data_IF_876581590172
#
_entry.id   IF_876581590172
#
_cell.length_a   1.000
_cell.length_b   1.000
_cell.length_c   1.000
_cell.angle_alpha   90.00
_cell.angle_beta   90.00
_cell.angle_gamma   90.00
#
_symmetry.space_group_name_H-M   'P 1'
#
loop_
_entity.id
_entity.type
_entity.pdbx_description
1 polymer ?
#
# COMPACT_ATOMS: atom_id res chain seq x y z
N UNK A 1 6.53 -20.45 -2.14
CA UNK A 1 4.73 -19.27 -2.25
C UNK A 1 5.02 -19.60 -3.76
N UNK A 2 4.24 -19.92 -4.94
CA UNK A 2 4.57 -19.89 -6.12
C UNK A 2 4.36 -18.60 -6.41
N UNK A 3 5.12 -18.61 -7.92
CA UNK A 3 5.49 -17.28 -8.99
C UNK A 3 4.30 -16.60 -9.22
N UNK A 4 3.17 -17.66 -9.02
CA UNK A 4 1.89 -17.09 -9.42
C UNK A 4 1.13 -16.33 -8.40
N UNK A 5 1.10 -16.84 -7.22
CA UNK A 5 0.68 -16.14 -6.15
C UNK A 5 1.39 -15.32 -5.87
N UNK A 6 2.68 -14.98 -5.92
CA UNK A 6 3.65 -13.90 -5.53
C UNK A 6 3.11 -12.86 -6.62
N UNK A 7 3.21 -12.91 -8.10
CA UNK A 7 2.12 -12.19 -8.80
C UNK A 7 1.13 -11.42 -8.49
N UNK A 8 0.56 -12.05 -8.22
CA UNK A 8 -1.26 -11.95 -8.07
C UNK A 8 -1.11 -11.01 -6.60
N UNK A 9 -0.26 -11.59 -5.55
CA UNK A 9 -0.32 -10.67 -4.34
C UNK A 9 0.57 -9.35 -4.56
N UNK A 10 1.43 -8.72 -5.56
CA UNK A 10 1.88 -7.85 -5.83
C UNK A 10 0.92 -7.07 -6.88
N UNK A 11 0.27 -7.27 -7.84
CA UNK A 11 -0.92 -6.81 -8.82
C UNK A 11 -1.73 -6.42 -7.28
N UNK A 12 -2.32 -7.03 -6.32
CA UNK A 12 -3.51 -7.13 -5.60
C UNK A 12 -2.29 -5.53 -4.61
N UNK A 13 -1.31 -5.70 -3.79
CA UNK A 13 -0.57 -4.49 -3.81
C UNK A 13 -0.72 -3.14 -4.80
N UNK A 14 -0.12 -3.61 -5.70
CA UNK A 14 -0.42 -2.30 -6.74
C UNK A 14 -2.02 -2.23 -7.01
N UNK A 15 -2.99 -2.48 -7.24
CA UNK A 15 -4.06 -1.78 -7.37
C UNK A 15 -4.93 -1.39 -6.42
N UNK A 16 -4.75 -1.59 -4.76
CA UNK A 16 -4.68 -0.95 -3.93
C UNK A 16 -4.42 -0.15 -3.06
N UNK A 17 -3.27 0.39 -4.14
CA UNK A 17 -2.27 1.32 -3.22
C UNK A 17 -1.95 1.38 -2.23
N UNK A 18 -1.19 0.00 -2.12
CA UNK A 18 -0.55 -0.46 -0.40
C UNK A 18 0.35 0.39 -0.14
N UNK A 19 1.37 0.32 0.79
CA UNK A 19 2.72 1.07 1.50
C UNK A 19 3.75 1.28 0.27
N UNK A 20 4.27 2.25 -0.15
CA UNK A 20 5.32 2.56 -1.13
C UNK A 20 6.46 1.61 -0.58
N UNK A 21 6.40 1.90 0.44
CA UNK A 21 8.18 1.35 0.78
C UNK A 21 8.16 0.14 0.94
N UNK A 22 6.89 -0.80 0.53
CA UNK A 22 6.63 -2.27 0.06
C UNK A 22 6.83 -3.18 1.86
N UNK A 23 6.91 -2.27 3.17
CA UNK A 23 6.39 -2.74 4.31
C UNK A 23 5.42 -3.35 4.69
N UNK A 24 4.56 -2.70 4.35
CA UNK A 24 3.40 -2.83 4.68
C UNK A 24 2.12 -3.63 3.28
N UNK A 25 2.38 -4.74 2.83
CA UNK A 25 1.96 -4.78 1.80
C UNK A 25 1.13 -6.58 1.40
N UNK A 26 -0.30 -6.49 0.86
CA UNK A 26 -0.51 -8.07 1.02
C UNK A 26 0.45 -9.24 0.64
N UNK A 27 1.46 -8.90 -0.14
CA UNK A 27 2.37 -9.98 0.01
C UNK A 27 3.52 -10.07 1.49
N UNK A 28 3.27 -9.02 1.93
CA UNK A 28 4.45 -9.07 3.41
C UNK A 28 3.22 -9.82 4.20
N UNK A 29 2.25 -9.22 4.42
CA UNK A 29 1.03 -9.77 5.43
C UNK A 29 1.60 -11.81 4.98
N UNK A 30 1.42 -12.30 3.74
CA UNK A 30 1.25 -13.73 3.30
C UNK A 30 2.46 -14.15 3.65
N UNK A 31 4.03 -13.02 3.39
CA UNK A 31 5.14 -13.95 4.17
C UNK A 31 5.22 -14.21 5.65
N UNK A 32 4.67 -12.94 6.39
CA UNK A 32 4.82 -13.06 7.72
C UNK A 32 4.09 -14.01 8.52
N UNK A 33 2.81 -14.15 7.76
CA UNK A 33 1.55 -15.40 8.15
C UNK A 33 2.00 -16.89 8.51
N UNK A 34 3.36 -17.29 7.10
CA UNK A 34 4.06 -18.24 7.18
C UNK A 34 4.81 -18.66 7.79
N UNK A 35 5.56 -17.37 7.75
CA UNK A 35 6.72 -16.95 8.97
C UNK A 35 6.59 -17.59 10.15
N UNK A 36 4.96 -17.32 10.77
CA UNK A 36 4.18 -17.59 11.89
C UNK A 36 3.88 -18.31 12.08
N UNK A 37 3.69 -19.46 10.97
CA UNK A 37 2.91 -20.38 10.85
C UNK A 37 1.66 -20.48 10.85
N UNK A 38 1.16 -19.40 10.77
CA UNK A 38 -0.44 -18.95 10.73
C UNK A 38 -0.71 -19.25 9.36
N UNK A 39 -1.82 -20.02 8.96
CA UNK A 39 -2.89 -20.36 8.10
C UNK A 39 -3.43 -19.30 7.50
N UNK A 40 -3.69 -19.60 6.12
CA UNK A 40 -4.33 -18.27 5.31
C UNK A 40 -5.34 -18.97 4.64
N UNK A 41 -6.30 -18.53 4.57
CA UNK A 41 -8.26 -18.87 3.66
C UNK A 41 -7.91 -17.64 3.30
N UNK A 42 -8.19 -17.92 1.74
CA UNK A 42 -9.10 -16.92 0.99
C UNK A 42 -10.52 -16.96 1.25
N UNK A 43 -11.04 -16.02 1.48
CA UNK A 43 -12.66 -16.31 1.81
C UNK A 43 -13.90 -15.57 1.18
N UNK A 44 -13.10 -14.84 0.00
CA UNK A 44 -13.61 -14.37 -1.37
C UNK A 44 -13.97 -15.10 -2.49
N UNK A 45 -14.97 -15.15 -3.22
CA UNK A 45 -14.95 -16.01 -4.79
C UNK A 45 -14.92 -15.30 -5.76
N UNK A 46 -15.12 -15.69 -7.10
CA UNK A 46 -15.56 -14.57 -8.28
C UNK A 46 -16.94 -14.23 -8.71
N UNK A 47 -17.55 -15.46 -7.72
CA UNK A 47 -19.61 -15.06 -8.38
C UNK A 47 -19.35 -13.60 -7.55
N UNK A 48 -18.91 -13.53 -6.04
CA UNK A 48 -19.23 -11.75 -5.55
C UNK A 48 -18.92 -10.89 -6.36
N UNK A 49 -17.79 -10.85 -7.39
CA UNK A 49 -17.35 -10.29 -8.26
C UNK A 49 -18.21 -9.75 -9.74
N UNK A 50 -19.01 -10.68 -10.20
CA UNK A 50 -19.65 -10.92 -11.75
C UNK A 50 -21.31 -10.17 -11.20
N UNK A 51 -21.13 -9.11 -11.23
CA UNK A 51 -22.95 -8.80 -11.40
C UNK A 51 -22.64 -7.88 -12.78
N UNK A 52 -21.81 -7.97 -13.63
CA UNK A 52 -22.16 -7.44 -14.60
C UNK A 52 -22.69 -7.97 -15.73
N UNK A 53 -24.06 -7.43 -16.50
CA UNK A 53 -24.60 -8.28 -16.97
C UNK A 53 -26.04 -8.97 -16.66
N UNK A 54 -26.24 -9.00 -15.29
CA UNK A 54 -27.36 -9.66 -14.30
C UNK A 54 -28.17 -7.83 -14.57
N UNK A 55 -29.45 -8.36 -14.64
CA UNK A 55 -30.36 -7.64 -14.37
C UNK A 55 -31.34 -7.22 -13.21
N UNK A 56 -31.62 -6.17 -12.57
CA UNK A 56 -32.04 -5.82 -10.87
C UNK A 56 -31.18 -5.76 -9.80
N UNK A 57 -30.14 -6.02 -10.09
CA UNK A 57 -28.67 -6.12 -8.80
C UNK A 57 -29.16 -4.69 -7.91
N UNK A 58 -29.09 -4.95 -6.72
CA UNK A 58 -29.16 -4.29 -6.16
C UNK A 58 -27.68 -3.34 -5.96
N UNK A 59 -27.41 -2.08 -5.40
CA UNK A 59 -26.14 -1.80 -5.39
C UNK A 59 -25.37 -2.33 -4.40
N UNK A 60 -25.78 -3.22 -3.35
CA UNK A 60 -25.05 -3.61 -2.28
C UNK A 60 -24.44 -5.26 -2.92
N UNK A 61 -25.08 -5.94 -3.66
CA UNK A 61 -25.37 -7.11 -4.60
C UNK A 61 -23.46 -7.75 -3.64
N UNK A 62 -22.65 -6.83 -3.94
CA UNK A 62 -21.19 -7.46 -3.62
C UNK A 62 -21.12 -7.44 -2.05
N UNK A 63 -21.91 -6.86 -1.30
CA UNK A 63 -21.03 -7.27 0.16
C UNK A 63 -22.48 -8.43 0.21
N UNK A 64 -23.53 -8.21 -0.11
CA UNK A 64 -24.56 -9.26 0.21
C UNK A 64 -23.70 -10.75 -0.24
N UNK A 65 -23.04 -10.52 -1.32
CA UNK A 65 -22.32 -12.03 -1.68
C UNK A 65 -20.98 -12.00 -1.11
N UNK A 66 -20.02 -11.23 -1.14
CA UNK A 66 -19.26 -12.08 -0.74
C UNK A 66 -19.32 -12.30 1.20
N UNK A 67 -19.91 -11.41 1.95
CA UNK A 67 -20.55 -11.91 3.08
C UNK A 67 -20.81 -13.23 3.30
N UNK A 68 -21.67 -13.31 2.64
CA UNK A 68 -22.31 -15.34 2.26
C UNK A 68 -21.40 -16.12 1.78
N UNK A 69 -20.21 -15.56 1.42
CA UNK A 69 -19.27 -16.79 1.10
C UNK A 69 -17.92 -17.10 1.97
N UNK A 70 -17.55 -15.70 2.23
CA UNK A 70 -17.09 -15.61 3.60
C UNK A 70 -17.81 -16.21 5.03
N UNK A 71 -18.86 -16.19 5.18
CA UNK A 71 -19.50 -17.38 6.05
C UNK A 71 -19.56 -18.39 5.91
N UNK A 72 -19.53 -19.04 4.81
CA UNK A 72 -20.14 -20.31 4.23
C UNK A 72 -18.27 -21.30 4.40
N UNK A 73 -17.42 -20.05 3.62
CA UNK A 73 -15.82 -20.33 4.04
C UNK A 73 -15.29 -20.78 5.61
N UNK A 74 -15.47 -19.60 6.60
CA UNK A 74 -15.02 -19.64 8.00
C UNK A 74 -16.14 -20.24 8.60
N UNK A 75 -17.26 -20.91 8.60
CA UNK A 75 -18.07 -22.09 9.10
C UNK A 75 -17.90 -23.10 9.03
N UNK A 76 -17.23 -24.05 7.73
CA UNK A 76 -16.69 -24.78 6.47
C UNK A 76 -15.65 -24.87 7.28
N UNK A 77 -14.85 -24.48 7.79
CA UNK A 77 -12.96 -24.38 7.90
C UNK A 77 -13.40 -24.69 10.12
N UNK A 78 -13.92 -23.94 10.73
CA UNK A 78 -14.09 -24.36 11.63
C UNK A 78 -14.67 -25.96 12.28
N UNK A 79 -16.04 -25.97 11.29
CA UNK A 79 -16.26 -27.25 11.19
C UNK A 79 -15.17 -28.73 10.85
N UNK A 80 -14.41 -28.44 9.94
CA UNK A 80 -13.80 -28.96 9.20
C UNK A 80 -12.09 -29.07 10.54
N UNK A 81 -11.92 -28.24 11.11
CA UNK A 81 -10.99 -27.85 12.27
C UNK A 81 -10.63 -28.25 13.39
N UNK A 82 -12.34 -27.50 13.87
CA UNK A 82 -12.83 -27.59 15.49
C UNK A 82 -12.87 -26.09 15.34
N UNK A 83 -13.11 -25.87 16.91
CA UNK A 83 -13.26 -24.63 17.48
C UNK A 83 -11.74 -23.76 17.39
N UNK A 84 -11.55 -22.74 16.58
CA UNK A 84 -10.30 -22.28 16.75
C UNK A 84 -10.38 -20.65 16.76
N UNK A 85 -9.12 -19.56 16.59
CA UNK A 85 -9.14 -18.56 16.76
C UNK A 85 -9.29 -17.94 15.33
N UNK A 86 -9.12 -16.88 14.48
CA UNK A 86 -9.12 -16.36 13.01
C UNK A 86 -9.23 -14.78 13.28
N UNK A 87 -8.85 -14.15 12.19
CA UNK A 87 -9.00 -13.29 12.10
C UNK A 87 -8.67 -12.66 10.50
N UNK A 88 -9.67 -11.63 9.83
CA UNK A 88 -10.14 -11.80 8.53
C UNK A 88 -9.65 -10.49 8.18
N UNK A 89 -9.10 -10.36 7.16
CA UNK A 89 -8.72 -8.61 6.39
C UNK A 89 -9.29 -8.98 5.36
N UNK A 90 -10.32 -7.57 5.23
CA UNK A 90 -11.78 -7.22 4.53
C UNK A 90 -11.77 -5.74 3.98
N UNK A 91 -12.58 -5.29 3.00
CA UNK A 91 -12.97 -4.01 3.18
C UNK A 91 -13.92 -3.50 3.76
N UNK A 92 -13.76 -2.64 4.36
CA UNK A 92 -14.18 -1.89 5.78
C UNK A 92 -15.61 -2.46 5.02
N UNK A 93 -16.66 -1.68 4.24
CA UNK A 93 -17.66 -2.20 3.71
C UNK A 93 -18.38 -3.66 4.13
N UNK A 94 -17.59 -5.04 3.96
CA UNK A 94 -17.76 -5.84 4.65
C UNK A 94 -17.65 -6.20 6.16
N UNK A 95 -16.97 -5.33 6.67
CA UNK A 95 -16.95 -6.15 7.97
C UNK A 95 -17.98 -6.08 9.23
N UNK A 96 -18.38 -5.22 8.80
CA UNK A 96 -19.79 -4.82 9.74
C UNK A 96 -21.02 -3.95 8.63
N UNK A 97 -22.43 -4.20 9.62
CA UNK A 97 -23.27 -3.74 8.70
C UNK A 97 -23.50 -2.68 7.80
N UNK A 98 -23.63 -2.95 6.81
CA UNK A 98 -23.15 -1.49 5.90
C UNK A 98 -24.41 -1.62 4.68
N UNK A 99 -24.88 -0.62 4.53
CA UNK A 99 -26.38 -0.33 3.11
C UNK A 99 -27.30 -1.80 3.72
N UNK A 100 -27.75 -1.85 4.91
CA UNK A 100 -28.55 -2.75 5.29
C UNK A 100 -28.57 -4.68 5.07
N UNK A 101 -26.85 -4.60 4.88
CA UNK A 101 -26.15 -5.97 4.75
C UNK A 101 -25.82 -6.15 6.18
N UNK A 102 -25.90 -6.96 6.72
CA UNK A 102 -25.11 -7.53 7.51
C UNK A 102 -23.24 -7.62 7.16
N UNK A 103 -22.56 -7.53 8.06
CA UNK A 103 -21.41 -7.43 8.11
C UNK A 103 -20.82 -8.77 8.39
N UNK A 104 -19.84 -9.72 8.00
CA UNK A 104 -18.97 -10.48 8.67
C UNK A 104 -19.04 -10.88 10.22
N UNK A 105 -18.69 -9.47 10.65
CA UNK A 105 -18.53 -9.65 12.17
C UNK A 105 -19.96 -10.22 13.00
N UNK A 106 -21.22 -9.25 12.17
CA UNK A 106 -22.33 -9.84 12.81
C UNK A 106 -23.10 -11.25 12.21
N UNK A 107 -21.97 -12.05 10.91
CA UNK A 107 -22.96 -12.97 10.95
C UNK A 107 -21.54 -14.06 11.58
N UNK A 108 -20.59 -14.00 11.56
CA UNK A 108 -19.82 -14.89 12.82
C UNK A 108 -20.25 -14.76 13.92
N UNK A 109 -20.73 -13.63 14.84
CA UNK A 109 -20.50 -12.86 15.98
C UNK A 109 -19.50 -12.61 16.31
N UNK A 110 -18.33 -11.76 15.57
CA UNK A 110 -17.34 -11.51 15.65
C UNK A 110 -17.02 -9.61 16.31
N UNK A 111 -15.80 -9.35 16.32
CA UNK A 111 -15.44 -7.90 16.55
C UNK A 111 -15.03 -7.36 15.41
N UNK A 112 -15.48 -6.09 14.58
CA UNK A 112 -14.64 -5.37 13.82
C UNK A 112 -13.96 -4.51 14.24
N UNK A 113 -12.37 -4.14 13.55
CA UNK A 113 -11.80 -3.59 13.96
C UNK A 113 -11.59 -2.95 13.08
N UNK A 114 -11.68 -1.18 12.53
CA UNK A 114 -11.13 -0.41 11.70
C UNK A 114 -9.79 0.00 11.98
N UNK A 115 -8.90 0.18 11.16
CA UNK A 115 -7.47 0.10 11.31
C UNK A 115 -6.98 1.89 10.47
N UNK A 116 -6.49 2.71 11.19
CA UNK A 116 -6.43 3.86 10.48
C UNK A 116 -4.63 4.31 10.90
N UNK A 117 -4.42 4.78 9.91
CA UNK A 117 -2.76 5.65 9.94
C UNK A 117 -2.74 6.71 10.50
N UNK A 118 -1.79 7.30 11.56
CA UNK A 118 -2.20 8.93 11.92
C UNK A 118 -0.44 9.23 11.46
N UNK A 119 -1.04 10.77 11.50
CA UNK A 119 0.80 11.47 11.87
C UNK A 119 1.92 10.73 13.07
N UNK A 120 2.76 10.98 12.57
CA UNK A 120 3.79 10.13 13.74
C UNK A 120 3.75 10.96 15.56
N UNK A 121 3.49 10.21 15.92
CA UNK A 121 3.08 10.60 17.52
C UNK A 121 1.83 11.03 18.05
N UNK A 122 0.51 10.79 17.11
CA UNK A 122 -0.53 11.13 17.54
C UNK A 122 -1.77 10.16 17.26
N UNK A 123 -1.03 8.83 17.25
CA UNK A 123 -1.63 7.24 17.40
C UNK A 123 -2.34 7.62 19.05
N UNK A 124 -3.99 6.77 19.01
CA UNK A 124 -4.64 6.64 19.87
C UNK A 124 -5.16 5.55 20.37
N UNK A 125 -4.28 4.20 20.03
CA UNK A 125 -4.36 3.14 20.46
C UNK A 125 -5.73 2.98 20.04
N UNK A 126 -6.59 1.57 20.80
CA UNK A 126 -8.13 1.52 20.59
C UNK A 126 -9.14 1.87 21.07
N UNK A 127 -9.91 2.57 20.41
CA UNK A 127 -11.15 3.19 20.39
C UNK A 127 -12.79 2.83 19.66
N UNK A 128 -13.79 3.23 20.62
CA UNK A 128 -15.04 3.09 19.71
C UNK A 128 -15.03 3.55 18.43
N UNK A 129 -15.37 2.90 17.32
CA UNK A 129 -15.26 3.81 15.56
C UNK A 129 -16.00 4.96 15.60
N UNK A 130 -15.48 6.06 15.46
CA UNK A 130 -16.51 7.40 15.11
C UNK A 130 -17.29 7.00 13.60
N UNK A 131 -16.76 6.38 13.04
CA UNK A 131 -17.33 6.29 11.47
C UNK A 131 -16.32 7.11 10.58
N UNK A 132 -16.21 6.88 9.29
CA UNK A 132 -15.93 7.69 8.56
C UNK A 132 -16.88 7.70 6.98
N UNK A 133 -16.61 8.58 6.21
CA UNK A 133 -17.02 9.03 4.61
C UNK A 133 -15.88 8.49 3.80
N UNK A 134 -15.60 7.40 3.79
CA UNK A 134 -14.66 7.46 2.80
C UNK A 134 -15.16 8.45 1.32
N UNK A 135 -14.22 8.63 0.17
CA UNK A 135 -14.04 9.29 -0.98
C UNK A 135 -13.69 8.37 -1.89
N UNK A 136 -13.97 8.40 -3.01
CA UNK A 136 -13.06 7.96 -4.56
C UNK A 136 -12.53 8.23 -5.28
N UNK A 137 -11.93 7.25 -5.78
CA UNK A 137 -10.08 8.46 -6.73
C UNK A 137 -10.48 9.70 -7.41
N UNK A 138 -12.20 10.33 -7.38
CA UNK A 138 -12.79 11.62 -7.67
C UNK A 138 -12.38 12.66 -6.82
N UNK A 139 -12.64 12.17 -5.37
CA UNK A 139 -13.21 12.94 -4.24
C UNK A 139 -14.49 13.00 -3.91
N UNK A 140 -14.99 12.22 -4.52
CA UNK A 140 -16.92 11.89 -4.25
C UNK A 140 -16.72 11.29 -3.25
N UNK A 141 -17.23 11.43 -2.21
CA UNK A 141 -17.99 10.69 -1.04
C UNK A 141 -18.71 9.63 -0.99
N UNK A 142 -18.53 8.46 -0.44
CA UNK A 142 -19.25 7.12 -0.89
C UNK A 142 -20.21 7.09 0.70
N UNK A 143 -21.02 6.34 0.69
CA UNK A 143 -21.31 5.78 1.96
C UNK A 143 -20.42 5.32 3.26
N UNK A 144 -21.24 5.91 4.28
CA UNK A 144 -20.44 6.49 5.41
C UNK A 144 -20.31 4.54 5.79
N UNK A 145 -18.91 3.71 6.37
CA UNK A 145 -18.44 3.07 7.44
C UNK A 145 -18.00 3.38 8.22
N UNK A 146 -18.66 2.18 9.58
CA UNK A 146 -18.18 2.14 10.87
C UNK A 146 -18.09 0.64 11.30
N UNK A 147 -17.10 0.38 12.28
CA UNK A 147 -17.30 -0.79 12.52
C UNK A 147 -17.07 -0.77 13.72
N UNK A 148 -17.19 -1.79 14.61
CA UNK A 148 -17.18 -1.26 16.66
C UNK A 148 -15.97 -0.71 16.93
N UNK A 149 -14.90 -1.05 16.42
CA UNK A 149 -13.85 -0.21 17.06
C UNK A 149 -12.80 -0.04 16.16
N UNK A 150 -12.06 1.40 16.56
CA UNK A 150 -11.02 1.73 15.39
C UNK A 150 -9.79 1.82 16.35
N UNK A 151 -8.67 1.32 15.61
CA UNK A 151 -7.07 0.94 15.61
C UNK A 151 -6.16 1.95 15.04
N UNK A 152 -5.85 3.09 15.83
CA UNK A 152 -4.75 3.97 15.44
C UNK A 152 -3.49 3.77 15.44
N UNK A 153 -2.63 3.76 14.25
CA UNK A 153 -0.92 3.61 14.00
C UNK A 153 0.01 4.81 13.61
N UNK A 154 0.83 5.27 14.32
CA UNK A 154 1.72 5.61 13.67
C UNK A 154 1.78 5.59 12.24
N UNK A 155 1.98 6.36 12.05
CA UNK A 155 3.05 6.00 10.13
C UNK A 155 4.77 5.89 10.24
N UNK A 156 5.34 4.74 9.77
CA UNK A 156 6.33 4.76 10.65
C UNK A 156 7.31 5.68 9.72
N UNK A 157 8.29 6.66 9.82
CA UNK A 157 8.84 7.47 9.28
C UNK A 157 9.18 6.97 7.57
N UNK A 158 10.04 5.77 7.25
CA UNK A 158 10.00 5.25 6.11
C UNK A 158 8.74 5.17 5.41
N UNK A 159 7.70 4.87 5.63
CA UNK A 159 6.51 4.70 4.99
C UNK A 159 5.76 5.97 4.59
N UNK A 160 5.84 7.21 5.30
CA UNK A 160 5.37 8.41 5.14
C UNK A 160 6.67 9.17 4.57
N UNK A 161 7.95 8.77 4.21
CA UNK A 161 8.78 9.46 2.95
C UNK A 161 8.83 8.33 1.84
N UNK A 162 8.29 6.83 1.56
CA UNK A 162 7.68 6.94 0.50
C UNK A 162 6.50 7.13 -0.04
N UNK A 163 5.71 7.60 0.77
CA UNK A 163 4.64 8.00 -0.30
C UNK A 163 4.86 9.48 -0.46
N UNK A 164 5.83 10.47 0.32
CA UNK A 164 6.36 11.59 -0.27
C UNK A 164 6.69 11.68 -1.53
N UNK A 165 7.57 10.56 -1.72
CA UNK A 165 8.74 10.18 -2.74
C UNK A 165 7.55 9.57 -4.30
N UNK A 166 6.69 9.20 -3.55
CA UNK A 166 5.62 8.92 -4.82
C UNK A 166 4.52 9.66 -5.21
N UNK A 167 4.17 10.69 -3.92
CA UNK A 167 3.44 11.81 -4.60
C UNK A 167 4.39 13.10 -5.19
N UNK A 168 5.59 13.23 -4.86
CA UNK A 168 6.55 14.10 -5.41
C UNK A 168 7.18 13.76 -6.96
N UNK A 169 7.63 12.81 -7.10
CA UNK A 169 8.58 11.98 -8.53
C UNK A 169 7.29 11.40 -9.42
N UNK A 170 6.55 13.05 -9.52
CA UNK A 170 5.31 12.28 -10.41
C UNK A 170 5.22 11.65 -11.70
N UNK A 171 6.38 11.95 -12.55
CA UNK A 171 6.43 12.41 -13.85
C UNK A 171 8.14 10.96 -13.87
N UNK A 172 8.10 10.28 -14.79
CA UNK A 172 9.40 10.22 -15.34
C UNK A 172 10.77 10.76 -15.57
N UNK A 173 12.07 10.87 -14.78
CA UNK A 173 12.78 11.96 -15.12
C UNK A 173 12.59 12.74 -14.09
N UNK A 174 11.58 12.57 -13.11
CA UNK A 174 11.26 13.78 -11.53
C UNK A 174 12.86 12.76 -11.07
N UNK A 175 13.39 13.83 -10.30
CA UNK A 175 14.45 13.42 -9.18
C UNK A 175 14.61 14.32 -8.20
N UNK A 176 15.14 14.38 -6.90
CA UNK A 176 15.16 14.84 -5.87
C UNK A 176 16.80 14.31 -5.14
N UNK A 177 17.36 15.22 -3.93
CA UNK A 177 18.63 14.90 -3.53
C UNK A 177 17.77 14.77 -2.13
N UNK A 178 18.25 13.75 -1.49
CA UNK A 178 18.43 13.68 0.12
C UNK A 178 19.39 13.36 0.64
N UNK A 179 19.39 14.03 2.05
CA UNK A 179 21.16 13.13 3.09
C UNK A 179 20.46 12.05 3.69
N UNK A 180 20.59 10.89 3.05
CA UNK A 180 19.73 9.30 3.79
C UNK A 180 21.37 8.82 4.42
N UNK A 181 21.55 8.46 6.04
CA UNK A 181 21.84 8.21 6.35
C UNK A 181 23.72 9.03 6.71
N UNK A 182 23.65 10.15 6.30
CA UNK A 182 24.49 11.08 6.32
C UNK A 182 25.60 11.02 4.61
N UNK A 183 24.54 10.24 3.86
CA UNK A 183 25.11 10.23 2.07
C UNK A 183 23.91 11.18 1.62
N UNK A 184 24.62 12.19 0.87
CA UNK A 184 24.11 12.70 -0.29
C UNK A 184 23.08 11.63 -1.29
N UNK A 185 22.27 11.46 -1.59
CA UNK A 185 21.50 9.82 -2.40
C UNK A 185 20.46 11.00 -3.74
N UNK A 186 20.75 10.96 -4.82
CA UNK A 186 20.04 10.96 -6.12
C UNK A 186 18.98 9.65 -5.88
N UNK A 187 17.70 10.38 -5.85
CA UNK A 187 16.41 9.42 -5.89
C UNK A 187 15.35 9.98 -7.06
N UNK A 188 15.15 9.19 -7.93
CA UNK A 188 14.42 9.61 -9.30
C UNK A 188 13.07 8.84 -9.52
N UNK A 189 12.16 8.94 -10.70
CA UNK A 189 11.68 8.44 -10.83
C UNK A 189 11.83 7.38 -12.60
N UNK A 190 12.01 6.21 -11.98
CA UNK A 190 12.75 5.35 -13.22
C UNK A 190 11.57 5.13 -14.40
N UNK A 191 12.21 5.05 -15.50
CA UNK A 191 11.17 4.85 -16.92
C UNK A 191 10.32 3.73 -16.88
N UNK A 192 10.53 2.53 -15.90
CA UNK A 192 9.52 1.90 -15.91
C UNK A 192 8.59 2.05 -14.69
N UNK A 193 8.49 3.56 -14.04
CA UNK A 193 7.80 4.35 -13.30
C UNK A 193 7.84 3.77 -11.61
N UNK A 194 9.60 3.06 -11.26
CA UNK A 194 9.71 2.50 -9.85
C UNK A 194 11.17 3.61 -9.57
N UNK A 195 10.31 3.68 -7.94
CA UNK A 195 11.50 5.28 -7.79
C UNK A 195 12.80 4.51 -6.89
N UNK A 196 14.14 4.94 -8.05
CA UNK A 196 15.21 4.11 -7.41
C UNK A 196 16.33 5.39 -6.97
N UNK A 197 17.10 5.09 -6.15
CA UNK A 197 17.68 5.60 -5.12
C UNK A 197 18.91 5.03 -5.53
N UNK A 198 19.94 6.04 -5.95
CA UNK A 198 21.73 6.16 -6.28
C UNK A 198 22.60 6.91 -5.69
N UNK A 199 23.82 6.57 -5.00
CA UNK A 199 24.56 7.37 -4.10
C UNK A 199 25.31 8.31 -5.00
N UNK A 200 24.91 9.54 -4.54
CA UNK A 200 26.12 10.65 -4.55
C UNK A 200 27.41 10.24 -4.33
N UNK A 201 28.31 9.99 -4.93
CA UNK A 201 30.07 10.01 -4.13
C UNK A 201 30.79 11.14 -4.62
N UNK A 202 31.53 10.99 -3.82
CA UNK A 202 32.65 12.07 -3.58
C UNK A 202 33.63 11.88 -3.46
N UNK A 203 35.06 12.43 -4.42
CA UNK A 203 36.20 11.65 -5.02
C UNK A 203 37.05 13.11 -5.23
N UNK A 204 38.18 13.22 -4.47
CA UNK A 204 39.14 14.90 -5.03
C UNK A 204 38.15 15.91 -4.61
N UNK A 205 37.23 15.75 -3.95
CA UNK A 205 36.40 17.15 -4.62
C UNK A 205 35.55 17.41 -5.35
N UNK A 206 35.32 16.63 -6.77
CA UNK A 206 34.26 16.03 -7.51
C UNK A 206 33.45 15.29 -7.09
N UNK A 207 31.96 15.40 -7.71
CA UNK A 207 30.74 14.61 -7.76
C UNK A 207 30.53 13.54 -8.60
N UNK A 208 29.93 12.16 -8.68
CA UNK A 208 29.63 11.37 -9.59
C UNK A 208 28.85 10.48 -8.70
N UNK A 209 27.97 9.67 -10.02
CA UNK A 209 27.21 8.85 -9.98
C UNK A 209 27.48 7.48 -10.28
N UNK A 210 27.46 5.95 -9.85
CA UNK A 210 27.50 4.84 -10.58
C UNK A 210 26.45 4.54 -10.69
N UNK A 211 25.98 4.56 -12.56
CA UNK A 211 24.78 4.03 -12.97
C UNK A 211 25.17 3.24 -13.99
N UNK A 212 24.89 1.80 -14.45
CA UNK A 212 25.47 1.36 -15.62
C UNK A 212 24.62 1.86 -16.68
N UNK A 213 23.16 1.98 -16.32
CA UNK A 213 21.97 2.48 -16.96
C UNK A 213 21.82 4.11 -17.92
N UNK A 214 23.14 4.75 -17.25
CA UNK A 214 22.95 6.59 -17.47
C UNK A 214 24.56 6.63 -18.11
N UNK A 215 25.03 5.78 -19.32
CA UNK A 215 26.54 5.50 -19.77
C UNK A 215 27.14 7.12 -20.00
N UNK A 216 26.20 8.32 -20.66
CA UNK A 216 26.80 10.17 -20.37
C UNK A 216 27.91 10.12 -19.40
N UNK A 217 27.01 9.76 -18.38
CA UNK A 217 27.11 10.23 -17.00
C UNK A 217 27.32 9.46 -16.04
N UNK A 218 27.74 7.91 -15.78
CA UNK A 218 28.18 7.16 -14.64
C UNK A 218 29.71 6.53 -14.45
N UNK A 219 29.97 7.25 -13.49
CA UNK A 219 31.72 7.32 -13.35
C UNK A 219 32.18 8.87 -13.90
N UNK A 220 31.73 9.44 -14.13
CA UNK A 220 31.88 11.19 -14.50
C UNK A 220 31.99 11.63 -13.69
N UNK A 221 33.54 12.29 -13.09
CA UNK A 221 33.71 12.89 -12.26
C UNK A 221 33.22 14.43 -12.19
N UNK A 222 32.36 15.58 -11.76
CA UNK A 222 31.71 16.70 -12.04
C UNK A 222 32.72 17.70 -10.59
N UNK A 223 33.61 18.51 -11.28
CA UNK A 223 34.26 19.70 -10.08
C UNK A 223 32.59 20.19 -9.43
N UNK A 224 32.18 20.37 -9.72
CA UNK A 224 30.62 21.02 -8.92
C UNK A 224 29.89 20.39 -8.67
N UNK A 225 28.58 20.59 -7.63
CA UNK A 225 27.21 20.41 -7.76
C UNK A 225 26.77 20.95 -8.82
N UNK A 226 26.90 21.79 -9.18
CA UNK A 226 26.34 22.93 -10.55
C UNK A 226 26.47 22.25 -12.30
N UNK A 227 27.91 21.78 -12.12
CA UNK A 227 28.25 20.86 -13.13
C UNK A 227 27.00 19.58 -13.17
N UNK A 228 27.38 18.85 -12.24
CA UNK A 228 26.94 17.75 -12.17
C UNK A 228 25.35 17.51 -12.27
N UNK A 229 24.85 18.83 -11.88
CA UNK A 229 23.09 18.86 -12.07
C UNK A 229 22.70 19.31 -13.66
N UNK A 230 23.74 20.14 -14.22
CA UNK A 230 23.90 20.09 -15.36
C UNK A 230 23.83 19.19 -16.34
N UNK A 231 24.60 18.40 -15.70
CA UNK A 231 24.77 16.74 -16.36
C UNK A 231 23.21 15.69 -16.25
N UNK A 232 22.83 15.41 -15.14
CA UNK A 232 21.51 15.29 -14.96
C UNK A 232 20.46 15.82 -16.05
N UNK A 233 20.09 17.39 -16.19
CA UNK A 233 19.41 17.92 -17.30
C UNK A 233 19.47 17.39 -18.37
N UNK A 234 20.74 17.33 -18.89
CA UNK A 234 21.21 16.37 -20.04
C UNK A 234 20.51 15.28 -20.71
N UNK A 235 20.74 14.47 -19.46
CA UNK A 235 19.99 13.01 -19.50
C UNK A 235 18.52 12.85 -19.58
N UNK A 236 17.65 14.21 -19.60
CA UNK A 236 16.22 14.60 -19.12
C UNK A 236 15.86 14.40 -17.40
N UNK A 237 16.71 14.14 -16.57
CA UNK A 237 16.23 14.02 -15.25
C UNK A 237 15.65 15.95 -14.98
N UNK A 238 14.45 15.98 -14.32
CA UNK A 238 14.05 17.14 -13.68
C UNK A 238 14.34 17.10 -12.46
N UNK A 239 14.69 18.18 -11.72
CA UNK A 239 14.59 18.43 -10.17
C UNK A 239 13.24 18.98 -9.33
N UNK A 240 12.60 18.20 -8.77
CA UNK A 240 11.76 18.67 -7.61
C UNK A 240 12.00 18.61 -6.24
N UNK A 241 11.47 19.83 -5.89
CA UNK A 241 11.14 19.65 -4.35
C UNK A 241 10.37 18.58 -3.56
N UNK A 242 10.33 17.98 -2.73
CA UNK A 242 9.88 16.85 -2.20
C UNK A 242 9.46 16.93 -0.58
N UNK A 243 8.43 17.06 0.25
CA UNK A 243 8.27 17.52 1.52
C UNK A 243 9.07 16.23 2.25
N UNK A 244 10.24 16.59 3.44
CA UNK A 244 10.65 15.94 4.03
C UNK A 244 12.29 16.34 3.16
N UNK A 245 12.53 16.52 2.11
CA UNK A 245 13.60 17.41 1.71
C UNK A 245 14.54 17.94 2.43
#
# INVERSE_FOLDING_TARGET
MSEDLESYLKAQDRGHGTDPSGQFTFLEVVKAARKSHIRIQAIDCMASYRSTGMTGVESNFRQRMMNFFAHEVISADQAARGAHRWVALMGDSHASTWAGVPGVSELEGGISLRIESTDAGTARGIELDPGRIPTDNFGRPLASVKGDLRLQLDTPPSVALAENLEKGLRNTGDYTVMNIDKRATLIHRSSDGSIVRTLIQRDHGSFYVERPKWPSISGRRYPSIAEFSAALRLIGLKQVQVAGT
#
